data_IF_120682191176
#
_entry.id   IF_120682191176
#
_cell.length_a   1.000
_cell.length_b   1.000
_cell.length_c   1.000
_cell.angle_alpha   90.00
_cell.angle_beta   90.00
_cell.angle_gamma   90.00
#
_symmetry.space_group_name_H-M   'P 1'
#
loop_
_entity.id
_entity.type
_entity.pdbx_description
1 polymer ?
#
# COMPACT_ATOMS: atom_id res chain seq x y z
N UNK A 1 -25.87 15.44 15.27
CA UNK A 1 -25.59 17.13 13.76
C UNK A 1 -24.85 16.71 12.76
N UNK A 2 -24.70 16.44 11.84
CA UNK A 2 -23.33 16.59 10.58
C UNK A 2 -22.83 17.79 10.19
N UNK A 3 -21.71 17.84 10.12
CA UNK A 3 -20.41 19.01 9.79
C UNK A 3 -20.33 18.49 8.17
N UNK A 4 -19.88 19.83 7.38
CA UNK A 4 -20.00 19.74 6.30
C UNK A 4 -18.53 20.37 5.75
N UNK A 5 -17.50 19.02 5.64
CA UNK A 5 -16.09 19.84 4.83
C UNK A 5 -16.10 19.30 3.29
N UNK A 6 -16.08 20.77 2.83
CA UNK A 6 -15.99 20.60 1.39
C UNK A 6 -14.76 20.34 0.51
N UNK A 7 -14.45 20.82 -0.90
CA UNK A 7 -13.18 20.66 -1.53
C UNK A 7 -11.99 22.07 -1.30
N UNK A 8 -12.76 22.83 -0.43
CA UNK A 8 -12.03 24.35 -0.15
C UNK A 8 -11.11 23.68 1.13
N UNK A 9 -9.78 24.18 1.24
CA UNK A 9 -9.31 23.60 2.20
C UNK A 9 -9.30 24.16 3.42
N UNK A 10 -9.99 23.74 4.65
CA UNK A 10 -10.43 24.12 5.59
C UNK A 10 -9.40 24.69 6.39
N UNK A 11 -8.71 26.25 6.74
CA UNK A 11 -7.78 26.86 7.56
C UNK A 11 -7.40 27.07 8.62
N UNK A 12 -8.11 26.11 9.50
CA UNK A 12 -7.91 25.99 10.74
C UNK A 12 -7.70 23.92 10.67
N UNK A 13 -7.54 23.25 9.50
CA UNK A 13 -6.63 21.90 9.64
C UNK A 13 -5.11 22.25 9.79
N UNK A 14 -4.52 21.50 10.60
CA UNK A 14 -3.09 21.17 11.09
C UNK A 14 -2.55 19.69 10.65
N UNK A 15 -1.64 19.78 9.81
CA UNK A 15 -0.48 18.28 9.29
C UNK A 15 -0.61 17.78 10.11
N UNK A 16 -0.77 16.42 10.53
CA UNK A 16 -0.08 15.67 11.26
C UNK A 16 1.58 15.54 10.73
N UNK A 17 1.99 15.40 9.49
CA UNK A 17 3.23 14.98 8.97
C UNK A 17 3.69 16.38 8.26
N UNK A 18 4.89 16.52 7.93
CA UNK A 18 5.37 17.49 6.90
C UNK A 18 5.08 17.38 5.77
N UNK A 19 4.35 18.21 4.78
CA UNK A 19 3.78 18.04 3.53
C UNK A 19 2.49 17.02 3.33
N UNK A 20 1.81 16.60 4.13
CA UNK A 20 0.50 15.76 4.19
C UNK A 20 -0.13 16.52 3.12
N UNK A 21 -1.17 17.63 3.10
CA UNK A 21 -1.35 18.28 2.61
C UNK A 21 -1.15 18.70 1.19
N UNK A 22 0.34 18.57 1.19
CA UNK A 22 0.95 18.35 -0.66
C UNK A 22 0.39 17.65 -1.47
N UNK A 23 0.42 16.12 -0.77
CA UNK A 23 0.49 14.69 -1.19
C UNK A 23 -0.74 14.44 -0.88
N UNK A 24 -1.60 14.56 0.11
CA UNK A 24 -2.98 14.03 -0.12
C UNK A 24 -3.89 15.03 -0.10
N UNK A 25 -5.19 14.98 -0.38
CA UNK A 25 -6.25 14.95 0.28
C UNK A 25 -6.62 15.70 1.60
N UNK A 26 -7.10 16.43 1.88
CA UNK A 26 -7.41 16.84 3.43
C UNK A 26 -8.93 16.24 3.89
N UNK A 27 -9.40 15.69 2.22
CA UNK A 27 -10.98 14.80 2.31
C UNK A 27 -10.39 13.14 2.57
N UNK A 28 -9.10 12.78 2.40
CA UNK A 28 -8.36 11.29 2.81
C UNK A 28 -8.53 11.22 4.24
N UNK A 29 -8.04 12.45 5.00
CA UNK A 29 -8.30 12.44 6.44
C UNK A 29 -9.27 12.75 7.16
N UNK A 30 -10.13 13.33 6.52
CA UNK A 30 -11.39 13.61 6.72
C UNK A 30 -12.52 12.46 6.88
N UNK A 31 -12.38 11.79 5.72
CA UNK A 31 -13.29 10.54 5.56
C UNK A 31 -12.73 9.57 6.43
N UNK A 32 -11.50 9.14 6.71
CA UNK A 32 -11.23 8.19 7.57
C UNK A 32 -10.83 6.69 6.98
N UNK A 33 -11.40 6.85 5.62
CA UNK A 33 -11.47 5.49 5.06
C UNK A 33 -10.51 4.56 5.23
N UNK A 34 -10.96 2.98 5.31
CA UNK A 34 -9.59 2.04 6.36
C UNK A 34 -9.33 1.68 5.30
N UNK A 35 -8.01 1.44 4.93
CA UNK A 35 -7.61 0.67 3.10
C UNK A 35 -6.53 -0.26 3.74
N UNK A 36 -6.80 -1.81 3.19
CA UNK A 36 -5.79 -2.54 3.20
C UNK A 36 -4.25 -1.72 2.94
N UNK A 37 -3.63 -2.14 3.76
CA UNK A 37 -1.94 -2.33 4.10
C UNK A 37 -1.30 -3.41 3.18
N UNK A 38 -0.11 -2.93 2.22
CA UNK A 38 0.48 -4.35 1.73
C UNK A 38 2.22 -3.49 1.58
N UNK A 39 2.77 -4.72 0.77
CA UNK A 39 4.14 -4.04 0.63
C UNK A 39 3.98 -4.09 -0.70
N UNK A 40 4.66 -3.16 -1.88
CA UNK A 40 5.04 -3.08 -3.34
C UNK A 40 6.60 -3.90 -3.40
N UNK A 41 6.91 -4.46 -4.17
CA UNK A 41 8.39 -4.44 -4.40
C UNK A 41 8.40 -4.32 -5.80
N UNK A 42 9.86 -3.62 -5.98
CA UNK A 42 10.23 -3.82 -7.38
C UNK A 42 11.52 -3.76 -7.42
N UNK A 43 12.60 -3.68 -8.72
CA UNK A 43 14.31 -3.56 -8.46
C UNK A 43 14.19 -2.06 -8.81
N UNK A 44 14.92 -1.57 -8.15
CA UNK A 44 16.29 -0.12 -8.33
C UNK A 44 16.89 -0.08 -9.21
N UNK A 45 17.05 1.18 -10.50
CA UNK A 45 17.79 0.64 -11.45
C UNK A 45 19.33 0.40 -11.06
N UNK A 46 19.65 -0.06 -10.13
CA UNK A 46 21.38 -0.38 -9.87
C UNK A 46 21.21 -1.74 -9.09
N UNK A 47 20.15 -2.22 -9.32
CA UNK A 47 19.98 -3.91 -8.67
C UNK A 47 19.09 -4.01 -7.53
N UNK A 48 19.24 -3.40 -6.95
CA UNK A 48 18.96 -3.71 -5.23
C UNK A 48 17.31 -3.54 -5.04
N UNK A 49 17.01 -4.05 -4.47
CA UNK A 49 15.37 -4.40 -3.80
C UNK A 49 14.65 -3.49 -3.78
N UNK A 50 13.13 -3.24 -3.83
CA UNK A 50 13.18 -1.93 -3.03
C UNK A 50 11.58 -2.72 -2.76
N UNK A 51 11.18 -1.82 -1.16
CA UNK A 51 9.96 -2.01 -0.74
C UNK A 51 9.06 -1.28 -0.35
N UNK A 52 8.06 -0.87 -0.99
CA UNK A 52 7.18 0.41 -0.56
C UNK A 52 5.93 -0.03 0.58
N UNK A 53 5.77 0.43 1.63
CA UNK A 53 4.70 0.04 2.39
C UNK A 53 3.37 0.86 1.58
N UNK A 54 2.54 0.54 1.05
CA UNK A 54 1.13 1.05 0.11
C UNK A 54 -0.29 0.85 1.04
N UNK A 55 -0.85 2.12 0.94
CA UNK A 55 -2.27 1.63 0.94
C UNK A 55 -3.49 2.27 -0.11
N UNK A 56 -4.64 2.62 0.23
CA UNK A 56 -5.51 3.10 -1.04
C UNK A 56 -5.55 2.42 -2.16
N UNK A 57 -6.05 1.15 -1.84
CA UNK A 57 -5.77 0.24 -3.62
C UNK A 57 -7.54 -0.66 -3.19
N UNK A 58 -7.38 -1.17 -4.31
CA UNK A 58 -8.33 -2.26 -4.32
C UNK A 58 -8.34 -3.55 -5.67
N UNK A 59 -8.79 -4.65 -4.98
CA UNK A 59 -8.65 -5.64 -5.84
C UNK A 59 -10.12 -6.22 -6.64
N UNK A 60 -9.77 -6.53 -7.52
CA UNK A 60 -10.85 -6.86 -7.97
C UNK A 60 -11.32 -7.31 -10.02
N UNK A 61 -11.65 -8.01 -10.25
CA UNK A 61 -11.86 -8.48 -11.47
C UNK A 61 -12.90 -9.09 -11.91
N UNK A 62 -12.90 -10.12 -13.14
CA UNK A 62 -13.62 -10.70 -13.56
C UNK A 62 -13.76 -12.19 -14.30
N UNK A 63 -14.53 -13.08 -14.62
CA UNK A 63 -13.75 -13.80 -15.61
C UNK A 63 -12.82 -14.08 -16.43
N UNK A 64 -11.96 -13.27 -16.71
CA UNK A 64 -11.10 -13.03 -17.94
C UNK A 64 -9.51 -12.13 -17.13
N UNK A 65 -9.51 -11.60 -16.20
CA UNK A 65 -8.65 -11.27 -15.52
C UNK A 65 -8.51 -10.50 -14.09
N UNK A 66 -7.68 -10.50 -13.20
CA UNK A 66 -7.52 -9.88 -11.61
C UNK A 66 -6.78 -8.33 -11.62
N UNK A 67 -7.00 -7.71 -11.12
CA UNK A 67 -6.50 -6.37 -11.21
C UNK A 67 -6.24 -5.63 -9.61
N UNK A 68 -5.19 -5.01 -9.52
CA UNK A 68 -4.51 -4.49 -8.54
C UNK A 68 -4.35 -2.64 -8.81
N UNK A 69 -5.62 -2.16 -8.42
CA UNK A 69 -5.62 -0.85 -8.57
C UNK A 69 -4.93 -0.06 -7.57
N UNK A 70 -4.21 0.53 -7.45
CA UNK A 70 -3.43 1.04 -6.36
C UNK A 70 -3.64 2.59 -6.55
N UNK A 71 -4.30 3.49 -5.51
CA UNK A 71 -4.34 4.68 -5.77
C UNK A 71 -2.95 5.51 -4.78
N UNK A 72 -3.02 7.04 -5.68
CA UNK A 72 -1.98 7.45 -4.68
C UNK A 72 -0.69 7.44 -4.29
N UNK A 73 -0.24 6.82 -5.54
CA UNK A 73 0.97 6.06 -6.01
C UNK A 73 1.79 7.79 -5.91
N UNK A 74 3.24 7.79 -4.91
CA UNK A 74 3.56 9.13 -5.64
C UNK A 74 4.31 8.97 -6.49
N UNK A 75 4.97 9.99 -7.60
CA UNK A 75 5.40 9.75 -8.99
C UNK A 75 6.81 9.85 -8.51
N UNK A 76 7.22 11.23 -7.36
CA UNK A 76 8.59 11.14 -7.25
C UNK A 76 9.28 9.73 -6.78
N UNK A 77 8.86 8.61 -5.98
CA UNK A 77 9.08 7.54 -5.32
C UNK A 77 9.99 6.56 -6.41
N UNK A 78 10.71 5.60 -5.83
CA UNK A 78 11.69 4.53 -6.64
C UNK A 78 10.57 3.43 -7.12
N UNK A 79 9.47 3.20 -6.38
CA UNK A 79 8.44 2.06 -6.87
C UNK A 79 7.79 2.90 -8.32
N UNK A 80 7.66 4.00 -8.07
CA UNK A 80 6.55 4.74 -9.55
C UNK A 80 7.95 4.40 -10.37
N UNK A 81 9.19 5.33 -10.21
CA UNK A 81 9.85 5.13 -11.46
C UNK A 81 10.11 3.84 -11.70
N UNK A 82 10.61 2.64 -11.03
CA UNK A 82 10.70 1.22 -11.54
C UNK A 82 9.65 0.62 -12.08
N UNK A 83 8.67 0.37 -11.48
CA UNK A 83 7.29 0.15 -12.24
C UNK A 83 7.38 0.80 -13.83
N UNK A 84 7.35 1.93 -13.83
CA UNK A 84 7.51 2.58 -15.16
C UNK A 84 8.36 2.21 -15.97
N UNK A 85 9.71 1.57 -15.38
CA UNK A 85 10.90 1.46 -16.45
C UNK A 85 10.51 -0.52 -16.58
N UNK A 86 10.05 -0.98 -15.62
CA UNK A 86 10.67 -2.28 -15.90
C UNK A 86 8.51 -3.25 -16.23
N UNK A 87 7.76 -2.47 -16.25
CA UNK A 87 6.16 -2.72 -16.29
C UNK A 87 5.91 -3.71 -15.73
N UNK A 88 6.48 -3.85 -14.49
CA UNK A 88 5.96 -4.78 -13.53
C UNK A 88 6.51 -5.13 -11.62
N UNK A 89 5.53 -5.72 -11.25
CA UNK A 89 6.08 -5.83 -9.98
C UNK A 89 5.04 -6.68 -9.00
N UNK A 90 5.56 -6.67 -8.09
CA UNK A 90 5.17 -7.82 -6.65
C UNK A 90 4.14 -6.84 -5.68
N UNK A 91 2.98 -7.14 -5.18
CA UNK A 91 1.91 -7.13 -4.09
C UNK A 91 2.88 -8.58 -2.83
N UNK A 92 2.83 -7.72 -2.05
CA UNK A 92 3.07 -8.52 -0.72
C UNK A 92 1.84 -8.35 0.43
N UNK A 93 1.21 -9.20 0.96
CA UNK A 93 0.12 -9.21 1.91
C UNK A 93 1.60 -9.48 3.30
N UNK A 94 1.17 -8.77 4.08
CA UNK A 94 1.98 -9.58 5.48
C UNK A 94 1.38 -8.91 6.72
N UNK A 95 1.62 -10.24 7.72
CA UNK A 95 0.52 -9.84 8.51
C UNK A 95 1.25 -8.89 9.69
N UNK A 96 0.10 -8.29 10.72
CA UNK A 96 0.57 -6.85 11.46
C UNK A 96 2.22 -7.40 12.57
N UNK A 97 2.57 -8.70 12.55
CA UNK A 97 3.74 -8.85 13.23
C UNK A 97 5.15 -7.71 12.33
N UNK A 98 4.77 -7.85 11.35
CA UNK A 98 5.84 -7.31 10.57
C UNK A 98 5.89 -5.83 9.80
N UNK A 99 4.83 -4.63 10.91
CA UNK A 99 4.76 -3.58 11.33
C UNK A 99 6.15 -2.48 10.92
N UNK A 100 6.96 -3.24 11.95
CA UNK A 100 7.78 -2.17 12.09
C UNK A 100 8.86 -2.40 11.60
N UNK A 101 9.31 -3.31 10.66
CA UNK A 101 9.90 -3.83 9.45
C UNK A 101 9.86 -2.83 8.35
N UNK A 102 8.31 -3.13 8.02
CA UNK A 102 7.99 -2.43 6.76
C UNK A 102 7.88 -0.96 7.20
N UNK A 103 7.98 -0.31 8.21
CA UNK A 103 8.38 1.13 8.60
C UNK A 103 9.81 1.54 8.61
N UNK A 104 10.57 0.48 8.61
CA UNK A 104 11.88 0.91 8.71
C UNK A 104 12.10 1.08 7.21
N UNK A 105 11.72 0.27 6.09
CA UNK A 105 11.51 0.47 4.65
C UNK A 105 11.55 1.69 4.42
N UNK A 106 10.89 2.38 5.01
CA UNK A 106 10.16 3.95 5.12
C UNK A 106 11.22 5.03 5.14
N UNK A 107 11.75 4.56 6.31
CA UNK A 107 12.50 5.56 7.31
C UNK A 107 14.46 5.45 6.48
N UNK A 108 14.47 3.94 5.58
CA UNK A 108 15.76 4.26 5.44
C UNK A 108 15.80 3.45 3.66
N UNK A 109 15.32 4.11 3.02
CA UNK A 109 14.68 4.02 1.62
C UNK A 109 16.08 5.01 0.26
N UNK A 110 16.75 5.15 0.58
CA UNK A 110 18.15 5.76 -0.19
C UNK A 110 18.27 4.69 -1.06
N UNK A 111 18.53 5.38 -2.71
CA UNK A 111 19.27 4.61 -3.59
C UNK A 111 20.26 3.58 -3.35
N UNK A 112 20.83 3.68 -2.94
CA UNK A 112 22.03 2.40 -2.78
C UNK A 112 21.20 1.59 -1.43
N UNK A 113 20.32 1.55 -0.49
CA UNK A 113 20.17 1.02 0.32
C UNK A 113 19.28 -0.77 -0.19
N UNK A 114 19.34 -1.63 0.14
CA UNK A 114 18.85 -2.79 0.48
C UNK A 114 17.73 -2.56 0.90
N UNK A 115 16.61 -2.70 0.45
CA UNK A 115 15.10 -2.37 1.58
C UNK A 115 14.98 -3.70 1.82
N UNK A 116 14.97 -5.16 1.56
CA UNK A 116 14.86 -6.01 2.38
C UNK A 116 16.05 -6.49 3.47
N UNK A 117 17.51 -6.00 3.63
CA UNK A 117 18.11 -5.63 4.26
C UNK A 117 17.50 -5.01 5.47
N UNK A 118 17.41 -4.11 5.35
CA UNK A 118 16.21 -2.94 5.80
C UNK A 118 15.66 -3.69 6.88
N UNK A 119 14.77 -4.06 6.03
CA UNK A 119 13.52 -5.15 6.54
C UNK A 119 13.60 -5.82 7.38
N UNK A 120 14.65 -6.61 7.50
CA UNK A 120 15.25 -8.13 7.66
C UNK A 120 13.70 -9.49 6.73
N UNK A 121 13.75 -8.92 5.81
CA UNK A 121 13.28 -9.79 4.92
C UNK A 121 14.08 -10.79 4.20
N UNK A 122 13.31 -11.80 3.83
CA UNK A 122 13.96 -13.09 2.97
C UNK A 122 13.62 -12.70 1.38
N UNK A 123 14.34 -12.57 0.57
CA UNK A 123 14.01 -12.50 -0.62
C UNK A 123 14.31 -13.53 -1.35
N UNK A 124 13.12 -13.51 -1.97
CA UNK A 124 12.58 -14.54 -3.23
C UNK A 124 12.73 -13.52 -4.71
N UNK A 125 12.33 -14.69 -5.50
CA UNK A 125 12.17 -14.12 -6.82
C UNK A 125 10.87 -14.70 -7.46
N UNK A 126 9.88 -13.87 -8.09
CA UNK A 126 9.09 -13.97 -9.07
C UNK A 126 8.46 -15.07 -9.41
N UNK A 127 8.30 -16.08 -10.40
CA UNK A 127 8.11 -16.66 -11.19
C UNK A 127 7.95 -16.10 -12.87
N UNK A 128 7.06 -15.04 -12.82
CA UNK A 128 6.55 -14.91 -14.10
C UNK A 128 6.53 -13.59 -14.56
N UNK A 129 7.39 -12.80 -13.66
CA UNK A 129 8.06 -11.50 -14.29
C UNK A 129 9.35 -11.02 -13.63
N UNK A 130 10.24 -9.95 -13.79
CA UNK A 130 11.02 -9.58 -12.69
C UNK A 130 11.02 -8.61 -12.11
N UNK A 131 10.70 -9.43 -10.66
CA UNK A 131 10.58 -8.74 -9.74
C UNK A 131 11.03 -9.41 -7.96
N UNK A 132 11.24 -8.90 -7.05
CA UNK A 132 11.48 -9.57 -5.83
C UNK A 132 10.37 -10.16 -5.42
N UNK A 133 10.22 -11.14 -4.35
CA UNK A 133 9.18 -11.30 -3.56
C UNK A 133 9.36 -11.26 -2.13
N UNK A 134 8.82 -11.06 -1.35
CA UNK A 134 9.32 -11.21 0.69
C UNK A 134 8.78 -12.76 0.69
N UNK A 135 9.21 -13.42 1.21
CA UNK A 135 9.15 -14.69 1.52
C UNK A 135 8.17 -14.92 2.77
N UNK A 136 8.77 -13.80 3.55
CA UNK A 136 7.29 -13.75 5.13
C UNK A 136 5.64 -13.49 4.49
N UNK A 137 5.59 -12.64 3.58
CA UNK A 137 4.15 -12.51 3.49
C UNK A 137 3.15 -13.85 2.77
N UNK A 138 2.30 -13.89 3.71
CA UNK A 138 1.08 -15.20 3.55
C UNK A 138 0.90 -14.95 2.12
N UNK A 139 0.52 -13.75 0.95
CA UNK A 139 0.08 -13.81 -0.23
C UNK A 139 0.86 -12.61 -0.56
N UNK A 140 1.21 -13.41 -1.79
CA UNK A 140 1.88 -12.70 -3.02
C UNK A 140 1.13 -12.80 -4.42
N UNK A 141 1.53 -11.55 -5.13
CA UNK A 141 0.64 -10.95 -6.53
C UNK A 141 1.62 -10.76 -7.23
N UNK A 142 1.87 -11.42 -8.08
CA UNK A 142 2.89 -10.89 -9.55
C UNK A 142 2.06 -9.93 -10.17
N UNK A 143 2.49 -8.87 -11.30
CA UNK A 143 1.26 -7.97 -11.70
C UNK A 143 2.62 -7.49 -12.58
N UNK A 144 1.77 -7.37 -14.24
CA UNK A 144 2.29 -6.86 -14.95
C UNK A 144 1.37 -5.54 -15.17
N UNK A 145 1.97 -4.44 -15.80
CA UNK A 145 1.97 -2.59 -15.58
C UNK A 145 0.75 -3.10 -16.37
N UNK A 146 -0.35 -2.22 -16.60
CA UNK A 146 -1.40 -2.39 -17.55
C UNK A 146 -1.95 -0.67 -17.70
N UNK A 147 -1.96 0.19 -16.56
CA UNK A 147 -2.49 1.36 -16.61
C UNK A 147 -1.83 2.41 -15.93
N UNK A 148 -1.64 3.30 -15.95
CA UNK A 148 -0.88 4.89 -15.25
C UNK A 148 -2.03 5.71 -15.55
N UNK A 149 -2.59 6.47 -14.15
CA UNK A 149 -3.30 7.44 -14.70
C UNK A 149 -2.81 8.30 -13.70
N UNK A 150 -2.46 9.61 -14.17
CA UNK A 150 -2.55 10.99 -12.89
C UNK A 150 -3.97 11.59 -12.90
N UNK A 151 -5.16 11.42 -12.28
CA UNK A 151 -6.29 11.57 -11.54
C UNK A 151 -6.21 13.29 -11.96
N UNK A 152 -5.36 14.08 -11.21
CA UNK A 152 -5.08 15.28 -11.01
C UNK A 152 -5.20 16.33 -12.15
N UNK A 153 -3.76 15.42 -12.81
CA UNK A 153 -3.09 15.96 -13.71
C UNK A 153 -1.69 16.95 -13.35
N UNK A 154 -1.54 17.01 -11.76
CA UNK A 154 -0.42 17.72 -10.83
C UNK A 154 0.61 16.95 -11.13
N UNK A 155 0.74 15.78 -11.78
CA UNK A 155 1.85 15.09 -11.38
C UNK A 155 2.61 14.96 -9.99
N UNK A 156 1.06 14.75 -9.38
CA UNK A 156 1.73 14.54 -7.40
C UNK A 156 2.13 12.92 -7.56
N UNK A 157 0.16 12.75 -7.62
CA UNK A 157 0.44 11.26 -6.90
C UNK A 157 -0.29 10.05 -8.56
N UNK A 158 0.13 9.31 -8.72
CA UNK A 158 -0.51 8.21 -9.85
C UNK A 158 -1.26 7.15 -9.18
N UNK A 159 -2.83 6.97 -9.70
CA UNK A 159 -3.15 5.34 -9.49
C UNK A 159 -2.50 4.82 -10.96
N UNK A 160 -1.87 3.52 -10.31
CA UNK A 160 -1.79 2.01 -11.65
C UNK A 160 -2.19 1.22 -11.09
N UNK A 161 -2.28 0.69 -12.29
CA UNK A 161 -3.46 -0.46 -12.36
C UNK A 161 -2.35 -1.67 -12.86
N UNK A 162 -2.25 -2.72 -11.85
CA UNK A 162 -1.67 -4.40 -12.58
C UNK A 162 -2.23 -5.17 -12.90
N UNK A 163 -2.11 -5.92 -13.82
CA UNK A 163 -2.63 -6.72 -14.05
C UNK A 163 -2.37 -8.13 -13.50
N UNK A 164 -3.04 -8.77 -12.42
CA UNK A 164 -2.20 -10.06 -11.89
C UNK A 164 -2.06 -11.29 -13.04
N UNK A 165 -0.65 -11.97 -12.73
CA UNK A 165 -0.47 -12.74 -13.43
C UNK A 165 -0.40 -14.26 -12.46
N UNK A 166 0.19 -13.80 -11.47
CA UNK A 166 0.54 -15.36 -10.60
C UNK A 166 0.19 -14.94 -9.40
N UNK A 167 -0.17 -15.90 -8.21
CA UNK A 167 -0.27 -15.62 -7.17
C UNK A 167 0.18 -16.86 -5.99
N UNK A 168 1.03 -16.14 -4.94
CA UNK A 168 1.51 -17.05 -3.58
C UNK A 168 0.65 -16.94 -3.15
N UNK A 169 0.35 -18.33 -2.49
CA UNK A 169 -0.45 -18.53 -0.99
C UNK A 169 0.08 -19.48 0.25
N UNK A 170 0.68 -18.81 1.12
CA UNK A 170 0.96 -19.78 2.01
C UNK A 170 -0.14 -21.01 2.36
N UNK A 171 0.03 -22.08 2.61
CA UNK A 171 -0.76 -23.33 2.28
C UNK A 171 -1.69 -23.29 3.35
N UNK A 172 -1.34 -22.79 4.76
CA UNK A 172 -2.53 -22.71 5.92
C UNK A 172 -3.25 -21.60 5.45
N UNK A 173 -2.89 -19.89 4.89
CA UNK A 173 -3.85 -19.54 4.78
C UNK A 173 -5.27 -19.73 3.17
N UNK A 174 -4.41 -20.76 2.33
CA UNK A 174 -5.29 -21.34 1.61
C UNK A 174 -6.33 -22.35 2.01
N UNK A 175 -5.68 -22.77 3.50
CA UNK A 175 -6.95 -23.53 3.67
C UNK A 175 -7.78 -23.51 4.44
N UNK A 176 -7.27 -22.35 5.46
CA UNK A 176 -8.19 -21.73 6.46
C UNK A 176 -7.95 -20.05 5.98
N UNK A 177 -9.21 -19.70 5.51
CA UNK A 177 -9.55 -18.38 5.12
C UNK A 177 -9.62 -17.30 6.66
N UNK A 178 -10.48 -18.12 7.70
CA UNK A 178 -10.25 -17.37 8.50
C UNK A 178 -8.78 -17.07 9.40
N UNK A 179 -7.56 -17.42 9.01
CA UNK A 179 -5.89 -17.10 9.30
C UNK A 179 -6.00 -15.85 8.17
N UNK A 180 -6.45 -15.73 7.54
CA UNK A 180 -6.31 -14.48 6.45
C UNK A 180 -6.82 -12.70 7.46
N UNK A 181 -7.19 -13.07 8.24
CA UNK A 181 -7.99 -11.90 9.02
C UNK A 181 -7.38 -12.25 10.13
N UNK A 182 -7.89 -11.13 11.74
CA UNK A 182 -7.02 -10.71 12.89
C UNK A 182 -5.67 -10.33 12.97
N UNK A 183 -4.97 -10.93 14.07
CA UNK A 183 -3.38 -10.86 14.32
C UNK A 183 -2.53 -11.18 13.41
N UNK A 184 -2.20 -12.58 12.83
CA UNK A 184 -1.72 -13.40 11.42
C UNK A 184 -2.76 -12.39 10.38
N UNK A 185 -3.76 -12.09 10.16
CA UNK A 185 -4.15 -11.83 8.50
C UNK A 185 -4.02 -9.90 7.93
N UNK A 186 -5.04 -9.59 7.23
CA UNK A 186 -4.03 -8.47 6.81
C UNK A 186 -4.33 -7.91 7.85
N UNK A 187 -3.78 -6.29 7.46
CA UNK A 187 -3.76 -5.22 7.93
C UNK A 187 -4.57 -4.06 7.13
N UNK A 188 -5.25 -3.58 8.14
CA UNK A 188 -5.50 -1.99 7.34
C UNK A 188 -4.88 -0.83 7.93
N UNK A 189 -4.47 0.04 7.10
CA UNK A 189 -4.36 1.70 7.37
C UNK A 189 -5.82 2.10 8.03
N UNK A 190 -5.83 2.97 9.20
CA UNK A 190 -6.62 4.13 9.40
C UNK A 190 -5.71 4.99 9.18
N UNK A 191 -6.06 5.71 8.30
CA UNK A 191 -5.42 7.45 8.66
C UNK A 191 -5.69 8.06 9.41
N UNK A 192 -4.72 9.36 9.40
CA UNK A 192 -4.15 10.05 10.52
C UNK A 192 -6.09 10.73 10.80
N UNK A 193 -6.98 10.61 11.73
CA UNK A 193 -8.18 11.18 12.10
C UNK A 193 -7.84 12.27 12.62
N UNK A 194 -8.46 13.15 11.99
CA UNK A 194 -8.83 14.65 12.58
C UNK A 194 -10.06 15.18 13.11
N UNK A 195 -9.48 15.55 14.44
CA UNK A 195 -10.54 16.52 15.33
C UNK A 195 -11.35 17.01 13.96
N UNK A 196 -12.69 17.47 13.34
CA UNK A 196 -13.02 18.09 12.33
C UNK A 196 -13.54 19.27 12.68
N UNK A 197 -13.95 19.69 14.59
CA UNK A 197 -14.05 20.70 14.79
C UNK A 197 -12.86 21.56 15.37
N UNK A 198 -11.73 21.10 15.76
CA UNK A 198 -10.85 22.34 16.20
C UNK A 198 -9.91 21.98 15.20
N UNK A 199 -9.46 20.97 14.06
CA UNK A 199 -8.77 20.84 12.81
C UNK A 199 -7.47 20.44 13.82
N UNK A 200 -7.46 19.61 14.88
CA UNK A 200 -6.15 19.25 15.33
C UNK A 200 -5.81 17.91 14.78
N UNK A 201 -4.83 17.71 14.42
CA UNK A 201 -4.48 16.40 13.51
C UNK A 201 -4.09 15.03 14.70
N UNK A 202 -4.82 13.73 14.36
CA UNK A 202 -4.67 13.09 14.73
C UNK A 202 -3.47 12.21 14.54
N UNK A 203 -3.29 10.91 14.88
CA UNK A 203 -2.44 9.87 14.19
C UNK A 203 -2.83 8.58 13.67
N UNK A 204 -2.39 8.18 12.86
CA UNK A 204 -2.75 7.04 11.80
C UNK A 204 -2.43 5.87 12.89
N UNK A 205 -3.72 4.64 12.55
CA UNK A 205 -3.75 3.52 12.69
C UNK A 205 -3.91 2.47 11.95
N UNK A 206 -3.10 1.45 12.96
CA UNK A 206 -3.54 -0.35 11.88
C UNK A 206 -4.48 -0.46 12.73
N UNK A 207 -5.62 -1.05 11.97
CA UNK A 207 -6.38 -2.38 12.42
C UNK A 207 -6.44 -3.41 11.84
N UNK A 208 -6.81 -4.76 12.67
CA UNK A 208 -7.07 -6.01 12.14
C UNK A 208 -8.36 -6.32 11.68
N UNK A 209 -8.60 -7.35 11.22
CA UNK A 209 -10.39 -7.44 10.42
C UNK A 209 -11.11 -8.32 11.34
N UNK A 210 -12.45 -8.43 11.93
CA UNK A 210 -12.51 -9.23 12.81
C UNK A 210 -13.36 -10.06 12.26
N UNK A 211 -13.52 -11.03 11.79
CA UNK A 211 -15.42 -11.45 10.69
C UNK A 211 -16.14 -11.67 11.70
N UNK A 212 -17.35 -11.67 11.12
CA UNK A 212 -18.30 -11.94 12.07
C UNK A 212 -19.69 -12.58 10.32
N UNK A 213 -20.25 -13.45 11.42
CA UNK A 213 -21.13 -14.46 9.83
C UNK A 213 -21.90 -14.27 10.74
N UNK A 214 -23.35 -14.19 9.19
CA UNK A 214 -24.04 -13.78 9.27
C UNK A 214 -24.88 -16.01 8.93
N UNK A 215 -26.30 -15.46 9.20
CA UNK A 215 -26.89 -16.56 9.64
C UNK A 215 -27.20 -16.47 7.57
#
# INVERSE_FOLDING_TARGET
MKIEIGTAFPQYFKSGYPEEFDLFSHLETTSAIPSVLFAITTWKANGEPNVCFHAWSCFHGDKTAFFAVMGGLYQKTHTYANIMRDKCFCINFLPIRYYDQLIATINQNEDEADEFQVGNFTLEHAETIHAPIIKEAFLNMECTLKEVMDLSGAQITAMVVGQVQHIFVEEAYARGYDKRYGQDGFMMLVPAMQDLISGEAGQSAIATVKIERFD
#
